data_IF_254045505524
#
_entry.id   IF_254045505524
#
_cell.length_a   1.000
_cell.length_b   1.000
_cell.length_c   1.000
_cell.angle_alpha   90.00
_cell.angle_beta   90.00
_cell.angle_gamma   90.00
#
_symmetry.space_group_name_H-M   'P 1'
#
loop_
_entity.id
_entity.type
_entity.pdbx_description
1 polymer ?
#
# COMPACT_ATOMS: atom_id res chain seq x y z
N UNK A 1 -5.84 -2.51 -21.68
CA UNK A 1 -4.67 -3.43 -20.88
C UNK A 1 -4.49 -3.09 -19.49
N UNK A 2 -4.76 -3.78 -18.65
CA UNK A 2 -4.07 -3.79 -17.22
C UNK A 2 -3.03 -3.70 -17.06
N UNK A 3 -2.32 -2.40 -16.51
CA UNK A 3 -1.12 -2.06 -15.86
C UNK A 3 -0.75 -2.32 -14.27
N UNK A 4 0.19 -2.72 -14.12
CA UNK A 4 0.57 -3.36 -12.89
C UNK A 4 1.89 -3.17 -12.41
N UNK A 5 2.41 -2.74 -11.36
CA UNK A 5 3.62 -2.40 -10.44
C UNK A 5 3.78 -2.98 -9.13
N UNK A 6 4.62 -2.80 -8.49
CA UNK A 6 5.15 -3.10 -7.30
C UNK A 6 6.04 -1.72 -6.39
N UNK A 7 5.24 -1.75 -5.50
CA UNK A 7 6.19 -0.80 -3.93
C UNK A 7 6.92 -1.42 -3.15
N UNK A 8 7.97 -1.36 -2.84
CA UNK A 8 8.98 -1.94 -1.68
C UNK A 8 9.50 -0.68 -0.83
N UNK A 9 8.94 -1.38 0.85
CA UNK A 9 9.89 0.01 2.05
C UNK A 9 11.57 0.01 1.38
N UNK A 10 11.94 1.09 1.54
CA UNK A 10 13.34 1.24 1.61
C UNK A 10 14.27 0.00 2.05
N UNK A 11 15.37 -0.63 1.07
CA UNK A 11 16.06 -1.60 1.58
C UNK A 11 15.58 -2.75 1.65
N UNK A 12 14.22 -3.22 1.36
CA UNK A 12 13.57 -4.47 1.58
C UNK A 12 13.95 -5.61 0.61
N UNK A 13 14.35 -6.56 1.09
CA UNK A 13 13.65 -7.48 2.65
C UNK A 13 14.62 -6.98 3.31
N UNK A 14 15.65 -6.45 3.34
CA UNK A 14 16.31 -6.15 4.87
C UNK A 14 15.28 -5.42 5.30
N UNK A 15 15.93 -4.84 6.76
CA UNK A 15 14.97 -4.41 8.18
C UNK A 15 14.98 -2.88 7.56
N UNK A 16 13.71 -2.25 7.49
CA UNK A 16 13.67 -0.59 7.59
C UNK A 16 14.38 -0.13 8.65
N UNK A 17 15.11 0.73 8.04
CA UNK A 17 15.83 2.21 9.07
C UNK A 17 14.73 3.13 9.64
N UNK A 18 15.17 3.42 10.78
CA UNK A 18 14.41 4.60 11.50
C UNK A 18 14.49 6.10 10.64
N UNK A 19 13.75 7.03 10.44
CA UNK A 19 13.69 8.12 10.12
C UNK A 19 13.14 8.56 8.96
N UNK A 20 12.08 7.38 8.36
CA UNK A 20 11.84 7.17 7.01
C UNK A 20 10.37 7.77 6.85
N UNK A 21 10.10 9.04 6.11
CA UNK A 21 9.16 9.62 5.43
C UNK A 21 8.42 9.46 3.90
N UNK A 22 8.27 8.01 3.44
CA UNK A 22 8.40 8.00 2.27
C UNK A 22 6.75 8.07 1.68
N UNK A 23 6.32 9.01 0.31
CA UNK A 23 5.09 9.49 -0.21
C UNK A 23 5.44 8.79 -1.63
N UNK A 24 4.84 7.31 -1.85
CA UNK A 24 4.60 6.92 -3.51
C UNK A 24 3.30 7.48 -3.86
N UNK A 25 3.38 8.06 -5.25
CA UNK A 25 2.16 8.37 -6.14
C UNK A 25 1.84 7.58 -7.23
N UNK A 26 0.49 6.86 -6.78
CA UNK A 26 0.35 5.87 -7.59
C UNK A 26 -1.15 6.64 -8.77
N UNK A 27 -0.96 7.19 -9.95
CA UNK A 27 -2.16 7.84 -10.65
C UNK A 27 -2.23 7.44 -11.72
N UNK A 28 -3.43 7.20 -12.29
CA UNK A 28 -3.84 7.07 -13.61
C UNK A 28 -4.91 8.15 -14.41
N UNK A 29 -5.14 8.11 -15.44
CA UNK A 29 -6.47 8.72 -15.88
C UNK A 29 -7.53 8.20 -15.06
N UNK A 30 -8.87 9.26 -15.53
CA UNK A 30 -9.50 9.39 -14.73
C UNK A 30 -10.57 8.61 -15.00
N UNK A 31 -10.61 7.91 -16.01
CA UNK A 31 -11.50 6.20 -16.51
C UNK A 31 -11.29 5.28 -15.33
N UNK A 32 -9.96 5.28 -15.12
CA UNK A 32 -9.43 3.95 -14.08
C UNK A 32 -9.77 4.12 -12.81
N UNK A 33 -9.04 2.84 -12.25
CA UNK A 33 -9.20 2.57 -10.89
C UNK A 33 -7.73 2.25 -10.73
N UNK A 34 -7.70 2.02 -9.17
CA UNK A 34 -6.23 1.74 -8.71
C UNK A 34 -6.77 0.49 -7.45
N UNK A 35 -6.16 -0.87 -7.82
CA UNK A 35 -6.22 -1.51 -6.55
C UNK A 35 -5.07 -1.85 -5.82
N UNK A 36 -4.92 -2.22 -4.43
CA UNK A 36 -3.71 -2.40 -3.86
C UNK A 36 -3.86 -3.95 -3.02
N UNK A 37 -2.51 -4.76 -3.64
CA UNK A 37 -2.31 -6.03 -3.00
C UNK A 37 -1.29 -5.95 -2.17
N UNK A 38 -1.11 -6.05 -0.88
CA UNK A 38 0.17 -6.27 0.18
C UNK A 38 0.49 -8.17 -0.09
N UNK A 39 1.99 -7.83 -0.70
CA UNK A 39 2.48 -9.52 -0.97
C UNK A 39 3.59 -9.44 0.09
N UNK A 40 4.18 -8.77 0.99
CA UNK A 40 4.75 -8.87 2.54
C UNK A 40 4.58 -7.89 3.17
N UNK A 41 4.57 -7.97 4.73
CA UNK A 41 4.15 -7.18 5.31
C UNK A 41 4.98 -7.28 6.90
N UNK A 42 5.81 -6.61 7.55
CA UNK A 42 6.43 -6.73 8.53
C UNK A 42 7.14 -5.41 9.27
N UNK A 43 6.20 -5.07 9.94
CA UNK A 43 5.91 -3.58 10.61
C UNK A 43 6.64 -3.99 11.82
N UNK A 44 6.99 -2.85 12.63
CA UNK A 44 6.57 -3.02 14.05
C UNK A 44 5.44 -2.65 14.34
N UNK A 45 5.28 -3.84 15.67
CA UNK A 45 3.78 -3.51 16.12
C UNK A 45 3.19 -2.80 16.26
N UNK A 46 1.96 -2.72 16.74
CA UNK A 46 1.19 -1.75 17.49
C UNK A 46 1.74 -1.40 18.97
N UNK A 47 1.24 -0.37 19.39
CA UNK A 47 1.87 0.54 20.59
C UNK A 47 0.87 -0.24 21.67
N UNK A 48 1.04 -0.88 22.81
CA UNK A 48 0.61 -1.52 23.44
C UNK A 48 -0.46 -1.06 24.68
N UNK A 49 -0.23 0.18 24.54
CA UNK A 49 -1.12 0.94 25.67
C UNK A 49 -2.33 1.53 24.72
N UNK A 50 -2.15 2.08 23.82
CA UNK A 50 -2.89 2.77 22.97
C UNK A 50 -4.03 2.03 22.00
N UNK A 51 -3.03 0.77 21.59
CA UNK A 51 -3.00 0.22 20.21
C UNK A 51 -3.09 0.74 18.75
N UNK A 52 -2.20 1.89 18.66
CA UNK A 52 -2.05 2.69 17.47
C UNK A 52 -0.68 2.38 17.30
N UNK A 53 -0.73 2.17 15.30
CA UNK A 53 0.53 2.09 15.00
C UNK A 53 1.57 3.16 14.65
N UNK A 54 1.94 3.53 15.76
CA UNK A 54 2.57 4.92 16.15
C UNK A 54 4.41 5.16 15.46
N UNK A 55 4.56 3.72 15.88
CA UNK A 55 6.57 3.46 15.98
C UNK A 55 6.89 3.13 13.75
N UNK A 56 6.13 2.38 13.12
CA UNK A 56 6.05 2.14 11.59
C UNK A 56 4.67 1.69 11.30
N UNK A 57 4.27 2.53 10.40
CA UNK A 57 3.13 1.98 9.50
C UNK A 57 3.36 2.50 8.34
N UNK A 58 2.51 1.95 7.58
CA UNK A 58 1.91 2.58 5.48
C UNK A 58 0.45 3.03 6.00
N UNK A 59 0.28 3.82 5.43
CA UNK A 59 -0.93 5.01 5.52
C UNK A 59 -1.52 4.89 3.65
N UNK A 60 -2.74 4.78 3.51
CA UNK A 60 -3.18 4.74 2.20
C UNK A 60 -3.99 5.80 2.54
N UNK A 61 -3.95 7.29 1.43
CA UNK A 61 -4.81 8.15 1.20
C UNK A 61 -5.28 7.66 -0.49
N UNK A 62 -6.80 7.50 -0.33
CA UNK A 62 -7.40 7.42 -1.71
C UNK A 62 -7.62 9.25 -2.16
N UNK A 63 -7.27 9.53 -3.21
CA UNK A 63 -7.86 10.78 -4.14
C UNK A 63 -9.22 10.70 -4.44
N UNK A 64 -10.56 11.81 -4.42
CA UNK A 64 -11.31 11.07 -5.22
C UNK A 64 -11.05 12.43 -6.95
N UNK A 65 -11.72 11.97 -8.02
CA UNK A 65 -12.02 12.61 -8.80
C UNK A 65 -12.13 14.02 -8.46
N UNK A 66 -12.83 14.37 -7.37
CA UNK A 66 -12.99 15.82 -7.39
C UNK A 66 -12.08 16.16 -6.37
N UNK A 67 -10.59 15.58 -6.35
CA UNK A 67 -9.72 16.06 -5.86
C UNK A 67 -9.13 15.94 -4.38
N UNK A 68 -10.65 15.61 -3.33
CA UNK A 68 -10.33 15.32 -2.38
C UNK A 68 -10.05 14.12 -1.77
N UNK A 69 -9.20 14.19 -0.76
CA UNK A 69 -8.38 13.21 -0.11
C UNK A 69 -9.34 12.79 0.86
N UNK A 70 -9.31 11.06 0.58
CA UNK A 70 -10.09 10.17 1.94
C UNK A 70 -8.71 9.39 3.04
N UNK A 71 -8.84 10.18 3.93
CA UNK A 71 -7.72 9.32 4.59
C UNK A 71 -7.93 7.96 5.11
N UNK A 72 -6.92 6.83 4.87
CA UNK A 72 -7.25 5.86 5.59
C UNK A 72 -7.17 5.21 6.71
N UNK A 73 -6.95 4.03 7.30
CA UNK A 73 -6.17 3.92 8.78
C UNK A 73 -5.03 3.61 8.35
N UNK A 74 -3.89 3.75 9.54
CA UNK A 74 -2.49 3.11 9.62
C UNK A 74 -2.44 1.34 9.97
N UNK A 75 -1.32 1.30 8.93
CA UNK A 75 -1.42 -0.36 8.78
C UNK A 75 0.26 -0.62 9.48
N UNK A 76 0.39 -1.54 10.51
CA UNK A 76 1.61 -1.94 11.11
C UNK A 76 1.25 -3.59 11.92
N UNK A 77 2.60 -3.99 12.34
CA UNK A 77 2.71 -5.52 12.91
C UNK A 77 2.82 -6.26 11.52
N UNK A 78 2.85 -7.30 11.54
CA UNK A 78 3.01 -8.64 10.53
C UNK A 78 2.01 -9.32 10.21
N UNK A 79 0.53 -8.98 10.32
CA UNK A 79 -0.25 -9.03 9.30
C UNK A 79 -0.59 -9.05 8.28
N UNK A 80 -0.43 -9.28 7.03
CA UNK A 80 -1.04 -8.85 5.53
C UNK A 80 -2.29 -8.03 5.89
N UNK A 81 -2.17 -6.35 5.20
CA UNK A 81 -3.31 -5.75 5.59
C UNK A 81 -4.42 -6.41 4.08
N UNK A 82 -5.77 -5.90 4.44
CA UNK A 82 -6.83 -6.29 3.49
C UNK A 82 -6.27 -6.16 2.12
N UNK A 83 -7.03 -6.56 0.68
CA UNK A 83 -6.70 -6.11 -0.62
C UNK A 83 -7.32 -4.33 -0.50
N UNK A 84 -6.95 -3.54 -0.82
CA UNK A 84 -7.77 -2.05 -1.25
C UNK A 84 -8.31 -2.25 -2.50
N UNK A 85 -9.95 -2.14 -2.26
CA UNK A 85 -9.86 -2.11 -4.11
C UNK A 85 -11.00 -0.48 -4.02
N UNK A 86 -9.97 0.25 -4.94
CA UNK A 86 -11.13 1.57 -4.70
C UNK A 86 -11.20 2.10 -6.16
N UNK A 87 -12.45 2.93 -6.11
CA UNK A 87 -12.97 3.41 -7.09
C UNK A 87 -12.59 5.20 -8.12
N UNK A 88 -11.32 5.03 -7.42
CA UNK A 88 -10.64 6.54 -7.60
C UNK A 88 -9.09 6.16 -8.28
N UNK A 89 -8.84 7.20 -9.49
CA UNK A 89 -7.85 7.56 -10.01
C UNK A 89 -6.62 7.23 -9.09
N UNK A 90 -6.61 7.95 -8.11
CA UNK A 90 -5.12 8.32 -7.70
C UNK A 90 -5.40 7.36 -6.24
N UNK A 91 -3.89 7.02 -5.95
CA UNK A 91 -3.64 6.67 -4.32
C UNK A 91 -2.17 7.11 -3.95
N UNK A 92 -2.43 7.80 -3.23
CA UNK A 92 -1.04 7.66 -1.85
C UNK A 92 -0.60 6.42 -0.98
N UNK A 93 0.68 5.93 -1.45
CA UNK A 93 1.11 5.10 0.10
C UNK A 93 1.92 5.67 0.46
N UNK A 94 1.75 6.55 2.11
CA UNK A 94 2.63 6.58 2.81
C UNK A 94 3.22 5.69 3.89
N UNK A 95 4.66 5.81 3.86
CA UNK A 95 5.25 4.67 4.99
C UNK A 95 6.31 5.43 5.50
N UNK A 96 5.98 6.04 7.02
CA UNK A 96 6.50 6.47 8.46
C UNK A 96 7.36 5.21 9.15
N UNK A 97 8.09 5.38 9.29
CA UNK A 97 9.52 4.98 10.78
C UNK A 97 9.87 5.75 11.38
N UNK A 98 9.57 5.86 12.47
CA UNK A 98 10.33 6.41 13.61
C UNK A 98 11.40 5.89 14.80
N UNK A 99 11.19 4.69 14.79
CA UNK A 99 12.26 3.52 15.12
C UNK A 99 12.88 2.43 14.39
N UNK A 100 13.98 1.99 14.64
CA UNK A 100 14.53 0.85 13.57
C UNK A 100 13.62 -0.68 13.46
N UNK A 101 13.60 -0.30 12.45
CA UNK A 101 12.46 -2.07 12.43
C UNK A 101 13.63 -3.08 12.57
N UNK A 102 15.04 -3.20 12.78
CA UNK A 102 15.52 -4.16 13.43
C UNK A 102 15.89 -5.60 13.02
N UNK A 103 14.76 -6.12 13.24
CA UNK A 103 14.14 -7.71 12.86
C UNK A 103 12.70 -7.19 11.58
N UNK A 104 12.47 -5.83 11.41
CA UNK A 104 11.28 -6.01 10.39
C UNK A 104 11.76 -5.69 8.99
N UNK A 105 11.32 -5.96 8.21
CA UNK A 105 11.80 -6.44 6.61
C UNK A 105 11.02 -4.96 5.75
N UNK A 106 10.09 -4.92 6.56
CA UNK A 106 9.41 -3.54 5.82
C UNK A 106 7.76 -4.48 4.94
N UNK A 107 7.67 -3.69 3.91
CA UNK A 107 6.75 -4.64 3.19
C UNK A 107 6.62 -4.06 1.59
N UNK A 108 6.17 -5.14 1.13
CA UNK A 108 5.88 -5.05 -0.40
C UNK A 108 4.66 -5.18 -0.92
N UNK A 109 4.26 -4.28 -2.02
CA UNK A 109 2.83 -4.19 -2.36
C UNK A 109 2.87 -4.37 -3.80
N UNK A 110 1.62 -4.84 -4.33
CA UNK A 110 1.52 -5.06 -5.50
C UNK A 110 0.11 -4.10 -6.09
N UNK A 111 -0.04 -2.58 -6.70
CA UNK A 111 -0.97 -1.79 -7.49
C UNK A 111 -1.38 -2.27 -8.99
N UNK A 112 -2.66 -2.46 -9.07
CA UNK A 112 -3.08 -2.68 -10.35
C UNK A 112 -4.01 -1.46 -10.93
N UNK A 113 -3.94 -0.80 -11.95
CA UNK A 113 -4.54 0.20 -12.94
C UNK A 113 -5.82 -1.07 -13.38
N UNK A 114 -6.92 -0.85 -13.19
CA UNK A 114 -8.41 -1.10 -13.99
C UNK A 114 -8.74 0.10 -14.76
N UNK A 115 -9.22 -0.76 -16.03
CA UNK A 115 -9.82 0.23 -16.95
C UNK A 115 -11.46 -0.33 -16.62
N UNK A 116 -11.93 1.42 -16.84
CA UNK A 116 -13.53 1.12 -16.69
C UNK A 116 -14.22 0.20 -18.01
N UNK A 117 -13.69 0.20 -18.78
CA UNK A 117 -14.25 -0.80 -20.30
C UNK A 117 -14.22 -2.03 -19.74
N UNK A 118 -13.54 -2.54 -18.97
CA UNK A 118 -12.72 -4.14 -19.20
C UNK A 118 -12.86 -4.50 -18.25
N UNK A 119 -13.69 -5.38 -16.92
CA UNK A 119 -13.94 -5.82 -16.45
C UNK A 119 -13.21 -7.02 -16.41
N UNK A 120 -12.42 -7.27 -17.27
CA UNK A 120 -12.30 -8.89 -18.55
C UNK A 120 -10.54 -9.23 -18.01
N UNK A 121 -9.91 -8.20 -17.08
CA UNK A 121 -8.64 -8.64 -16.88
C UNK A 121 -9.02 -9.74 -15.42
N UNK A 122 -9.94 -10.48 -15.46
CA UNK A 122 -9.18 -11.94 -14.89
C UNK A 122 -7.93 -12.03 -15.56
N UNK A 123 -6.89 -12.30 -14.05
CA UNK A 123 -5.62 -12.78 -14.05
C UNK A 123 -5.87 -14.61 -14.82
N UNK A 124 -5.54 -14.88 -15.23
CA UNK A 124 -5.55 -15.95 -16.66
C UNK A 124 -4.90 -17.39 -15.29
N UNK A 125 -5.53 -17.31 -14.30
CA UNK A 125 -5.07 -18.31 -13.65
C UNK A 125 -4.72 -19.99 -14.40
N UNK A 126 -3.55 -19.92 -14.91
CA UNK A 126 -3.46 -21.29 -15.22
C UNK A 126 -3.52 -22.54 -14.39
N UNK A 127 -4.34 -23.13 -14.36
CA UNK A 127 -4.67 -24.40 -14.16
C UNK A 127 -4.23 -24.95 -14.93
N UNK A 128 -2.97 -26.08 -14.47
CA UNK A 128 -2.13 -27.41 -14.47
C UNK A 128 -3.52 -28.19 -15.10
#
# INVERSE_FOLDING_TARGET
MCSSGTLESPAFPTPYRSGLSCLYNISTVSSNVVHITFLSFDLAENNRDSGQCLEAYVLVVVVDRLGKEHIGNRFCGSSLPAKIETMQPTVYVQFVSTAPGKHHRGFRLRYEIIYEGLFICQVASRKM
#
